data_IF_338320460198
#
_entry.id   IF_338320460198
#
_cell.length_a   1.000
_cell.length_b   1.000
_cell.length_c   1.000
_cell.angle_alpha   90.00
_cell.angle_beta   90.00
_cell.angle_gamma   90.00
#
_symmetry.space_group_name_H-M   'P 1'
#
loop_
_entity.id
_entity.type
_entity.pdbx_description
1 polymer ?
#
# COMPACT_ATOMS: atom_id res chain seq x y z
N UNK A 1 70.07 -44.16 -4.85
CA UNK A 1 68.51 -44.80 -4.11
C UNK A 1 67.41 -44.42 -5.00
N UNK A 2 66.92 -45.44 -5.90
CA UNK A 2 65.43 -45.39 -6.33
C UNK A 2 64.23 -44.99 -5.78
N UNK A 3 63.17 -44.01 -5.77
CA UNK A 3 62.04 -44.02 -4.68
C UNK A 3 61.08 -44.84 -5.54
N UNK A 4 60.43 -45.44 -4.88
CA UNK A 4 59.05 -46.49 -4.98
C UNK A 4 58.03 -45.79 -5.71
N UNK A 5 57.88 -46.47 -7.32
CA UNK A 5 56.47 -45.96 -8.40
C UNK A 5 55.10 -45.24 -7.32
N UNK A 6 54.98 -45.98 -6.33
CA UNK A 6 53.96 -45.89 -5.32
C UNK A 6 53.95 -44.00 -4.67
N UNK A 7 54.90 -43.58 -5.04
CA UNK A 7 54.48 -41.98 -4.23
C UNK A 7 54.70 -41.27 -5.76
N UNK A 8 54.40 -41.29 -6.31
CA UNK A 8 53.95 -40.68 -7.90
C UNK A 8 52.79 -39.82 -7.71
N UNK A 9 52.43 -38.82 -6.90
CA UNK A 9 51.16 -37.83 -7.11
C UNK A 9 50.77 -38.21 -8.43
N UNK A 10 49.59 -38.62 -9.00
CA UNK A 10 49.01 -38.39 -10.28
C UNK A 10 49.41 -36.83 -10.56
N UNK A 11 49.52 -36.32 -11.94
CA UNK A 11 49.01 -35.31 -12.20
C UNK A 11 48.19 -34.85 -11.94
N UNK A 12 48.21 -33.33 -11.54
CA UNK A 12 46.42 -32.99 -10.92
C UNK A 12 45.86 -33.01 -12.63
N UNK A 13 44.33 -33.56 -12.72
CA UNK A 13 43.88 -32.92 -13.60
C UNK A 13 43.95 -31.73 -14.06
N UNK A 14 43.63 -31.35 -15.37
CA UNK A 14 43.88 -29.96 -16.05
C UNK A 14 42.34 -28.95 -15.85
N UNK A 15 43.06 -28.70 -14.60
CA UNK A 15 41.72 -27.65 -13.83
C UNK A 15 42.30 -26.53 -14.80
N UNK A 16 41.28 -25.87 -15.14
CA UNK A 16 41.08 -24.91 -16.59
C UNK A 16 41.08 -23.78 -14.88
N UNK A 17 42.51 -23.27 -14.99
CA UNK A 17 42.20 -22.21 -14.32
C UNK A 17 42.33 -21.36 -15.15
N UNK A 18 41.18 -20.44 -14.46
CA UNK A 18 40.63 -18.90 -15.72
C UNK A 18 42.24 -18.06 -15.23
N UNK A 19 43.16 -18.13 -15.93
CA UNK A 19 44.09 -17.17 -15.88
C UNK A 19 43.41 -15.47 -15.92
N UNK A 20 43.71 -14.71 -15.34
CA UNK A 20 43.29 -13.68 -15.30
C UNK A 20 41.42 -13.08 -15.22
N UNK A 21 40.70 -13.71 -14.40
CA UNK A 21 39.19 -13.07 -14.54
C UNK A 21 39.62 -11.43 -14.51
N UNK A 22 39.68 -10.48 -14.85
CA UNK A 22 39.61 -9.07 -14.98
C UNK A 22 38.24 -8.87 -14.40
N UNK A 23 38.14 -8.47 -13.03
CA UNK A 23 37.05 -8.66 -12.00
C UNK A 23 36.97 -7.03 -12.88
N UNK A 24 37.11 -6.21 -13.37
CA UNK A 24 36.84 -5.27 -13.65
C UNK A 24 37.50 -5.26 -15.55
N UNK A 25 36.84 -4.86 -16.50
CA UNK A 25 36.82 -4.76 -17.60
C UNK A 25 37.75 -4.05 -17.64
N UNK A 26 38.80 -3.85 -18.76
CA UNK A 26 39.85 -2.70 -18.59
C UNK A 26 39.78 -2.72 -20.46
N UNK A 27 39.38 -1.97 -21.40
CA UNK A 27 39.10 -1.79 -22.49
C UNK A 27 40.80 -1.24 -23.25
N UNK A 28 40.85 -0.01 -22.26
CA UNK A 28 42.42 0.22 -22.51
C UNK A 28 43.55 -0.73 -22.84
N UNK A 29 43.62 -1.56 -22.15
CA UNK A 29 44.69 -2.66 -21.73
C UNK A 29 44.52 -4.03 -22.75
N UNK A 30 42.86 -4.34 -22.99
CA UNK A 30 42.52 -5.22 -23.81
C UNK A 30 43.10 -5.01 -25.55
N UNK A 31 43.51 -6.23 -26.24
CA UNK A 31 43.51 -6.38 -27.51
C UNK A 31 42.64 -5.63 -28.34
N UNK A 32 42.95 -4.93 -29.62
CA UNK A 32 42.21 -3.99 -30.53
C UNK A 32 41.02 -4.83 -30.70
N UNK A 33 41.52 -5.88 -31.30
CA UNK A 33 40.10 -7.22 -31.53
C UNK A 33 39.07 -7.69 -30.90
N UNK A 34 39.31 -7.47 -29.64
CA UNK A 34 38.31 -7.50 -28.25
C UNK A 34 37.90 -6.46 -27.67
N UNK A 35 38.80 -4.93 -27.88
CA UNK A 35 38.10 -3.87 -27.30
C UNK A 35 36.79 -3.24 -27.11
N UNK A 36 36.51 -3.97 -28.32
CA UNK A 36 34.57 -3.22 -28.67
C UNK A 36 34.04 -4.45 -27.46
N UNK A 37 33.98 -6.03 -27.22
CA UNK A 37 33.10 -6.63 -25.98
C UNK A 37 33.91 -6.20 -24.79
N UNK A 38 34.95 -5.59 -24.48
CA UNK A 38 35.83 -5.04 -23.29
C UNK A 38 34.86 -3.70 -23.29
N UNK A 39 34.34 -3.38 -23.96
CA UNK A 39 33.92 -1.73 -23.36
C UNK A 39 32.26 -2.02 -23.26
N UNK A 40 31.90 -2.72 -23.70
CA UNK A 40 30.35 -3.48 -23.60
C UNK A 40 30.17 -3.91 -22.37
N UNK A 41 30.94 -5.06 -21.71
CA UNK A 41 31.05 -5.25 -20.86
C UNK A 41 31.45 -4.42 -19.64
N UNK A 42 32.17 -3.79 -19.82
CA UNK A 42 32.61 -2.41 -18.86
C UNK A 42 31.31 -1.63 -18.76
N UNK A 43 30.17 -1.62 -19.81
CA UNK A 43 28.91 -0.54 -19.87
C UNK A 43 28.09 -1.46 -19.09
N UNK A 44 28.20 -3.11 -18.74
CA UNK A 44 26.95 -3.94 -18.41
C UNK A 44 27.58 -3.75 -16.83
N UNK A 45 28.67 -3.75 -16.70
CA UNK A 45 28.88 -3.92 -14.91
C UNK A 45 29.07 -2.40 -14.12
N UNK A 46 29.02 -1.40 -15.02
CA UNK A 46 28.74 -0.04 -14.89
C UNK A 46 27.38 -0.10 -14.39
N UNK A 47 26.19 -0.28 -15.66
CA UNK A 47 24.83 -0.59 -15.28
C UNK A 47 24.26 -1.27 -14.09
N UNK A 48 25.39 -2.09 -13.68
CA UNK A 48 24.78 -3.16 -12.55
C UNK A 48 25.32 -2.62 -11.66
N UNK A 49 26.38 -1.55 -11.37
CA UNK A 49 26.66 -1.12 -9.85
C UNK A 49 26.08 -0.33 -9.71
N UNK A 50 25.60 0.64 -10.57
CA UNK A 50 24.52 1.64 -10.12
C UNK A 50 22.90 1.50 -10.32
N UNK A 51 22.26 0.35 -11.02
CA UNK A 51 20.91 0.57 -10.34
C UNK A 51 20.91 -0.60 -9.12
N UNK A 52 21.43 -1.16 -8.55
CA UNK A 52 21.44 -0.92 -6.37
C UNK A 52 21.20 0.15 -5.96
N UNK A 53 22.46 1.22 -6.51
CA UNK A 53 22.44 2.36 -5.73
C UNK A 53 20.88 3.43 -6.16
N UNK A 54 20.61 3.44 -6.97
CA UNK A 54 19.45 3.47 -7.97
C UNK A 54 18.14 2.70 -7.15
N UNK A 55 18.25 2.09 -6.87
CA UNK A 55 16.82 0.80 -6.04
C UNK A 55 16.82 1.63 -4.42
N UNK A 56 18.35 1.63 -4.19
CA UNK A 56 18.21 2.16 -2.48
C UNK A 56 17.73 3.77 -2.05
N UNK A 57 17.88 4.74 -2.96
CA UNK A 57 17.60 5.85 -3.17
C UNK A 57 16.04 6.34 -3.19
N UNK A 58 15.78 4.96 -4.81
CA UNK A 58 14.17 5.32 -4.70
C UNK A 58 13.00 4.26 -3.57
N UNK A 59 13.91 3.33 -2.83
CA UNK A 59 13.13 2.53 -2.37
C UNK A 59 12.94 3.06 -0.48
N UNK A 60 13.79 3.98 -0.40
CA UNK A 60 14.07 4.78 1.00
C UNK A 60 12.49 5.72 1.16
N UNK A 61 12.36 6.60 0.13
CA UNK A 61 12.00 7.49 -0.24
C UNK A 61 10.14 6.84 -0.52
N UNK A 62 10.30 6.39 -1.21
CA UNK A 62 9.47 5.48 -1.21
C UNK A 62 8.76 4.82 -0.76
N UNK A 63 8.79 3.65 0.37
CA UNK A 63 8.49 2.96 1.32
C UNK A 63 7.87 4.00 2.71
N UNK A 64 8.65 5.21 2.81
CA UNK A 64 8.17 6.20 3.73
C UNK A 64 6.83 6.68 3.05
N UNK A 65 6.93 7.32 1.80
CA UNK A 65 5.78 7.71 1.03
C UNK A 65 4.32 6.83 1.07
N UNK A 66 4.55 5.93 1.00
CA UNK A 66 3.66 4.28 1.30
C UNK A 66 3.53 3.76 2.42
N UNK A 67 4.34 4.03 3.48
CA UNK A 67 3.46 3.75 4.63
C UNK A 67 2.86 5.25 5.10
N UNK A 68 3.05 6.23 4.62
CA UNK A 68 2.42 7.92 5.26
C UNK A 68 1.30 7.71 4.27
N UNK A 69 0.93 7.18 2.64
CA UNK A 69 0.20 7.14 2.23
C UNK A 69 -1.10 6.23 2.87
N UNK A 70 -0.71 5.07 3.36
CA UNK A 70 -1.24 3.63 3.70
C UNK A 70 -2.02 4.77 5.45
N UNK A 71 -1.33 5.37 5.77
CA UNK A 71 -1.98 5.48 7.38
C UNK A 71 -2.64 6.38 7.04
N UNK A 72 -2.67 7.50 5.96
CA UNK A 72 -4.03 8.65 5.83
C UNK A 72 -4.87 7.90 5.14
N UNK A 73 -4.98 6.80 4.33
CA UNK A 73 -6.03 6.43 3.92
C UNK A 73 -6.61 5.13 4.77
N UNK A 74 -5.84 4.59 5.75
CA UNK A 74 -6.51 3.84 6.88
C UNK A 74 -6.83 5.23 7.64
N UNK A 75 -6.61 6.14 8.51
CA UNK A 75 -6.96 7.42 8.88
C UNK A 75 -8.63 7.77 8.56
N UNK A 76 -8.53 7.86 7.01
CA UNK A 76 -9.85 8.68 6.11
C UNK A 76 -10.68 7.47 6.54
N UNK A 77 -10.77 6.08 5.86
CA UNK A 77 -11.43 5.03 5.81
C UNK A 77 -12.30 5.02 7.41
N UNK A 78 -11.44 5.15 8.44
CA UNK A 78 -11.49 5.06 9.70
C UNK A 78 -12.63 6.22 10.54
N UNK A 79 -12.51 6.77 9.80
CA UNK A 79 -13.24 8.59 9.94
C UNK A 79 -14.83 8.45 9.50
N UNK A 80 -14.59 7.91 7.95
CA UNK A 80 -16.04 7.72 7.31
C UNK A 80 -16.39 6.57 8.41
N UNK A 81 -15.91 5.39 8.32
CA UNK A 81 -16.84 4.49 9.56
C UNK A 81 -17.25 5.04 10.90
N UNK A 82 -16.56 5.72 11.59
CA UNK A 82 -16.80 6.32 12.72
C UNK A 82 -17.95 7.36 12.46
N UNK A 83 -17.48 8.12 11.38
CA UNK A 83 -18.64 9.32 11.27
C UNK A 83 -20.47 8.84 11.45
N UNK A 84 -19.86 7.44 10.17
CA UNK A 84 -21.01 6.86 10.03
C UNK A 84 -21.75 6.21 10.78
N UNK A 85 -21.42 5.24 12.00
CA UNK A 85 -21.75 4.52 12.99
C UNK A 85 -22.74 6.34 13.86
N UNK A 86 -22.08 7.03 14.14
CA UNK A 86 -22.24 8.17 15.06
C UNK A 86 -23.90 8.88 14.15
N UNK A 87 -23.74 8.95 12.72
CA UNK A 87 -24.80 9.14 12.18
C UNK A 87 -26.13 8.16 11.93
N UNK A 88 -25.90 7.14 12.19
CA UNK A 88 -26.29 6.05 12.03
C UNK A 88 -27.05 5.84 13.38
N UNK A 89 -26.79 6.09 14.26
CA UNK A 89 -26.65 5.66 15.63
C UNK A 89 -28.07 7.52 15.90
N UNK A 90 -27.76 8.24 15.52
CA UNK A 90 -28.51 9.39 15.66
C UNK A 90 -29.58 9.27 14.71
N UNK A 91 -29.53 8.86 14.04
CA UNK A 91 -30.71 8.52 13.22
C UNK A 91 -31.89 7.66 13.32
N UNK A 92 -31.26 6.56 13.62
CA UNK A 92 -31.82 5.04 14.22
C UNK A 92 -32.61 5.55 15.76
N UNK A 93 -31.88 6.16 16.54
CA UNK A 93 -32.48 6.78 17.83
C UNK A 93 -33.66 7.46 17.92
N UNK A 94 -33.60 8.52 16.98
CA UNK A 94 -34.46 9.31 16.23
C UNK A 94 -35.82 8.68 15.37
N UNK A 95 -35.89 7.82 14.80
CA UNK A 95 -36.79 7.14 14.12
C UNK A 95 -37.46 6.42 15.23
N UNK A 96 -36.48 5.85 16.54
CA UNK A 96 -36.95 5.12 17.76
C UNK A 96 -37.85 5.80 18.63
N UNK A 97 -37.49 7.15 18.55
CA UNK A 97 -38.13 8.54 19.45
C UNK A 97 -39.90 8.78 18.75
N UNK A 98 -39.60 9.16 17.37
CA UNK A 98 -40.63 8.97 16.48
C UNK A 98 -41.79 8.15 16.79
N UNK A 99 -41.09 6.51 16.77
CA UNK A 99 -41.82 5.27 16.42
C UNK A 99 -42.58 5.31 17.84
N UNK A 100 -41.94 5.72 18.67
CA UNK A 100 -42.72 5.61 20.50
C UNK A 100 -44.12 6.68 20.32
N UNK A 101 -43.45 7.80 19.72
CA UNK A 101 -44.19 8.75 19.93
C UNK A 101 -45.88 8.62 18.98
N UNK A 102 -45.71 8.11 18.19
CA UNK A 102 -46.81 7.62 17.29
C UNK A 102 -47.47 6.73 18.10
N UNK A 103 -47.15 5.49 18.48
CA UNK A 103 -48.07 4.81 19.74
C UNK A 103 -48.13 5.43 20.53
N UNK A 104 -47.64 6.80 21.04
CA UNK A 104 -48.93 7.13 22.03
C UNK A 104 -49.99 7.90 21.95
N UNK A 105 -49.73 8.43 20.56
CA UNK A 105 -50.92 8.94 19.60
C UNK A 105 -52.14 8.15 19.78
N UNK A 106 -51.63 6.71 18.43
CA UNK A 106 -52.75 6.54 18.84
C UNK A 106 -53.24 5.63 19.67
N UNK A 107 -52.29 4.92 20.57
CA UNK A 107 -53.29 4.60 22.01
C UNK A 107 -54.02 5.94 22.84
N UNK A 108 -53.70 7.33 22.72
CA UNK A 108 -54.60 8.10 22.95
C UNK A 108 -55.51 8.22 22.17
N UNK A 109 -55.50 8.07 20.91
CA UNK A 109 -57.02 8.13 19.99
C UNK A 109 -57.72 7.03 19.99
N UNK A 110 -56.99 5.85 20.68
CA UNK A 110 -58.09 4.76 20.70
C UNK A 110 -58.84 5.01 21.97
N UNK A 111 -57.99 5.40 23.31
CA UNK A 111 -58.41 5.68 24.38
C UNK A 111 -60.11 6.81 24.47
N UNK A 112 -59.70 8.04 23.52
CA UNK A 112 -60.70 8.80 23.02
C UNK A 112 -61.91 7.81 22.75
N UNK A 113 -61.16 6.99 21.75
CA UNK A 113 -62.79 6.48 21.34
C UNK A 113 -63.69 5.18 21.78
N UNK A 114 -63.23 5.14 23.04
CA UNK A 114 -63.57 3.74 23.54
C UNK A 114 -64.72 4.19 24.66
N UNK A 115 -65.94 3.56 24.68
CA UNK A 115 -67.28 4.13 25.21
C UNK A 115 -67.30 3.76 26.81
N UNK A 116 -65.94 3.23 27.27
CA UNK A 116 -66.29 2.96 28.49
C UNK A 116 -65.63 4.04 29.03
N UNK A 117 -65.48 4.60 30.26
CA UNK A 117 -65.00 5.32 30.70
C UNK A 117 -63.63 4.83 31.70
N UNK A 118 -64.32 3.66 32.39
CA UNK A 118 -63.54 3.08 33.46
C UNK A 118 -61.95 2.33 32.50
N UNK A 119 -61.88 2.32 31.18
CA UNK A 119 -60.94 2.07 30.49
C UNK A 119 -59.80 3.21 29.95
N UNK A 120 -60.75 4.03 29.84
CA UNK A 120 -59.86 5.36 29.40
C UNK A 120 -58.89 5.95 29.91
N UNK A 121 -59.26 6.32 30.96
CA UNK A 121 -58.33 7.42 32.21
C UNK A 121 -57.24 6.46 31.98
N UNK A 122 -57.10 5.20 32.78
CA UNK A 122 -55.62 4.40 32.91
C UNK A 122 -54.84 4.43 31.49
N UNK A 123 -55.58 4.32 30.11
CA UNK A 123 -54.66 3.95 28.69
C UNK A 123 -54.14 5.18 28.32
N UNK A 124 -55.07 6.71 28.94
CA UNK A 124 -54.56 8.51 28.77
C UNK A 124 -53.22 8.76 29.63
N UNK A 125 -52.83 7.84 30.69
CA UNK A 125 -51.67 8.17 31.46
C UNK A 125 -50.84 7.63 31.01
N UNK A 126 -51.06 6.22 30.85
CA UNK A 126 -49.82 5.63 29.72
C UNK A 126 -49.49 5.95 28.63
N UNK A 127 -50.09 6.72 27.81
CA UNK A 127 -49.84 7.18 26.56
C UNK A 127 -49.49 8.43 26.82
N UNK A 128 -49.25 9.51 28.09
CA UNK A 128 -48.85 10.54 28.51
C UNK A 128 -47.45 9.81 28.99
N UNK A 129 -47.39 8.89 29.75
CA UNK A 129 -46.01 8.42 29.93
C UNK A 129 -45.24 8.16 28.78
N UNK A 130 -45.35 7.36 27.83
CA UNK A 130 -45.39 6.95 26.75
C UNK A 130 -44.30 8.30 25.81
N UNK A 131 -45.17 9.15 25.85
CA UNK A 131 -44.98 10.49 25.30
C UNK A 131 -43.47 11.23 25.39
N UNK A 132 -43.74 10.89 27.19
CA UNK A 132 -42.89 11.61 27.78
C UNK A 132 -41.34 10.86 27.76
N UNK A 133 -41.54 9.39 27.58
CA UNK A 133 -40.16 8.76 27.73
C UNK A 133 -39.62 9.11 25.70
N UNK A 134 -40.93 9.54 25.15
CA UNK A 134 -40.61 9.74 23.83
C UNK A 134 -39.42 10.77 23.17
N UNK A 135 -39.76 11.84 24.08
CA UNK A 135 -39.47 13.04 24.07
C UNK A 135 -38.00 13.00 25.09
N UNK A 136 -37.89 12.10 26.04
CA UNK A 136 -36.60 11.79 26.80
C UNK A 136 -35.51 11.17 25.95
N UNK A 137 -35.91 9.66 25.10
CA UNK A 137 -35.02 9.30 24.20
C UNK A 137 -34.62 10.10 23.12
N UNK A 138 -35.22 10.85 22.53
CA UNK A 138 -35.01 11.95 21.89
C UNK A 138 -33.68 13.03 22.20
N UNK A 139 -34.29 13.71 23.61
CA UNK A 139 -33.13 14.27 24.25
C UNK A 139 -31.56 13.17 24.06
N UNK A 140 -31.82 12.23 24.74
CA UNK A 140 -30.57 11.58 24.79
C UNK A 140 -30.06 11.17 23.76
N UNK A 141 -30.75 10.94 22.71
CA UNK A 141 -30.20 10.54 21.58
C UNK A 141 -29.30 11.57 20.70
N UNK A 142 -30.01 13.33 20.59
CA UNK A 142 -29.40 14.17 20.39
C UNK A 142 -28.20 14.70 21.23
N UNK A 143 -29.05 14.25 22.60
CA UNK A 143 -27.14 14.46 23.37
C UNK A 143 -25.68 13.37 23.12
N UNK A 144 -26.07 12.26 22.87
CA UNK A 144 -25.34 11.35 23.30
C UNK A 144 -24.77 11.25 21.33
N UNK A 145 -25.60 11.27 20.29
CA UNK A 145 -25.33 11.35 19.10
C UNK A 145 -24.42 12.83 18.49
N UNK A 146 -24.13 13.51 19.47
CA UNK A 146 -23.85 14.90 18.91
C UNK A 146 -22.25 14.66 18.92
N UNK A 147 -21.49 15.53 18.34
CA UNK A 147 -19.99 15.76 17.75
C UNK A 147 -19.64 16.10 19.34
N UNK A 148 -18.43 15.25 19.45
CA UNK A 148 -18.01 15.48 20.91
C UNK A 148 -17.15 16.97 20.71
N UNK A 149 -16.91 17.59 22.04
CA UNK A 149 -16.16 19.12 21.82
C UNK A 149 -15.28 18.74 22.94
N UNK A 150 -13.89 19.67 22.51
CA UNK A 150 -12.75 19.41 23.92
C UNK A 150 -13.29 19.89 25.35
N UNK A 151 -14.59 20.28 25.39
CA UNK A 151 -14.76 20.52 26.67
C UNK A 151 -14.92 19.57 27.67
N UNK A 152 -15.54 18.10 26.45
CA UNK A 152 -16.00 17.00 27.17
C UNK A 152 -14.46 16.10 27.70
N UNK A 153 -13.37 16.60 27.60
CA UNK A 153 -12.42 16.09 28.20
C UNK A 153 -12.18 14.85 27.87
N UNK A 154 -10.67 14.48 27.86
CA UNK A 154 -9.92 13.74 27.33
C UNK A 154 -9.80 12.79 25.76
N UNK A 155 -10.79 13.63 24.77
CA UNK A 155 -11.13 12.93 23.70
C UNK A 155 -9.84 13.58 22.94
N UNK A 156 -9.42 13.07 22.37
CA UNK A 156 -8.11 13.34 21.43
C UNK A 156 -8.70 13.77 19.93
N UNK A 157 -8.09 14.88 19.63
CA UNK A 157 -8.65 15.86 18.80
C UNK A 157 -8.88 15.09 17.27
N UNK A 158 -8.12 13.86 16.63
CA UNK A 158 -8.26 13.36 15.86
C UNK A 158 -9.71 12.53 15.87
N UNK A 159 -10.00 12.12 17.15
CA UNK A 159 -11.24 11.95 17.18
C UNK A 159 -12.52 12.29 16.80
N UNK A 160 -12.35 13.53 17.64
CA UNK A 160 -13.51 14.73 17.21
C UNK A 160 -13.46 15.45 16.05
N UNK A 161 -12.51 15.22 15.05
CA UNK A 161 -12.40 15.54 13.65
C UNK A 161 -13.33 14.25 13.01
N UNK A 162 -12.20 12.89 13.28
CA UNK A 162 -13.06 12.05 11.95
C UNK A 162 -14.31 11.95 12.89
N UNK A 163 -15.44 12.15 13.77
CA UNK A 163 -16.40 11.53 14.12
C UNK A 163 -17.13 13.13 13.80
N UNK A 164 -16.47 14.25 13.77
CA UNK A 164 -17.19 15.15 13.32
C UNK A 164 -17.57 15.56 11.72
N UNK A 165 -16.68 14.40 10.54
CA UNK A 165 -17.25 14.40 9.53
C UNK A 165 -18.73 14.02 8.76
N UNK A 166 -18.99 14.73 8.40
CA UNK A 166 -20.21 14.69 7.43
C UNK A 166 -20.54 14.05 6.25
N UNK A 167 -21.77 13.21 6.26
CA UNK A 167 -22.02 12.23 4.87
C UNK A 167 -21.82 12.92 3.78
N UNK A 168 -21.84 14.37 3.63
CA UNK A 168 -21.68 15.49 2.41
C UNK A 168 -20.09 15.11 2.37
N UNK A 169 -19.15 15.13 3.21
CA UNK A 169 -17.73 15.07 2.95
C UNK A 169 -16.93 13.64 2.67
N UNK A 170 -18.52 12.90 2.94
CA UNK A 170 -17.39 11.07 2.66
C UNK A 170 -16.99 10.80 1.10
N UNK A 171 -17.66 12.01 0.25
CA UNK A 171 -17.13 11.38 -1.33
C UNK A 171 -15.51 12.15 -1.64
N UNK A 172 -15.64 13.20 -0.97
CA UNK A 172 -14.38 13.63 -0.96
C UNK A 172 -13.07 13.05 -0.19
N UNK A 173 -13.44 12.83 1.34
CA UNK A 173 -12.71 11.83 1.81
C UNK A 173 -11.93 10.22 1.03
N UNK A 174 -13.18 9.74 0.41
CA UNK A 174 -12.97 8.83 -0.14
C UNK A 174 -12.16 8.96 -1.61
N UNK A 175 -12.11 9.89 -2.00
CA UNK A 175 -11.53 10.31 -3.38
C UNK A 175 -10.10 10.51 -2.91
N UNK A 176 -9.89 11.28 -2.07
CA UNK A 176 -8.77 11.34 -1.36
C UNK A 176 -8.04 10.43 -0.99
N UNK A 177 -8.91 9.42 -0.68
CA UNK A 177 -7.99 8.12 0.04
C UNK A 177 -7.83 6.86 -1.23
N UNK A 178 -8.43 7.19 -2.28
CA UNK A 178 -8.14 6.45 -3.23
C UNK A 178 -6.95 7.41 -4.11
N UNK A 179 -6.67 8.63 -4.08
CA UNK A 179 -5.52 8.89 -4.50
C UNK A 179 -4.15 8.43 -3.77
N UNK A 180 -4.27 8.40 -2.12
CA UNK A 180 -3.48 8.30 -1.77
C UNK A 180 -3.07 6.54 -2.18
N UNK A 181 -3.66 5.52 -2.47
CA UNK A 181 -3.71 4.20 -2.98
C UNK A 181 -2.98 4.29 -4.54
N UNK A 182 -3.33 5.45 -5.12
CA UNK A 182 -2.83 5.30 -6.34
C UNK A 182 -1.31 5.89 -6.36
N UNK A 183 -0.99 6.72 -5.44
CA UNK A 183 -0.13 7.27 -5.34
C UNK A 183 1.10 5.64 -4.32
N UNK A 184 0.36 5.04 -3.92
CA UNK A 184 1.40 3.73 -2.99
C UNK A 184 1.56 2.62 -4.18
N UNK A 185 0.37 2.30 -4.66
CA UNK A 185 0.83 1.58 -5.95
C UNK A 185 1.45 2.31 -7.45
N UNK A 186 1.61 3.37 -7.94
CA UNK A 186 2.43 3.99 -8.47
C UNK A 186 4.19 3.41 -7.81
N UNK A 187 4.47 3.98 -7.01
CA UNK A 187 5.83 3.62 -6.18
C UNK A 187 5.93 1.88 -6.01
N UNK A 188 4.96 0.95 -5.66
CA UNK A 188 5.42 -0.11 -5.99
C UNK A 188 5.35 -0.76 -7.19
N UNK A 189 4.84 -0.08 -8.20
CA UNK A 189 5.04 -0.23 -10.18
C UNK A 189 6.54 -0.17 -9.98
N UNK A 190 6.85 1.00 -9.61
CA UNK A 190 8.43 1.54 -9.70
C UNK A 190 9.45 0.63 -9.26
N UNK A 191 9.13 0.26 -8.05
CA UNK A 191 9.84 -0.39 -7.28
C UNK A 191 10.07 -2.05 -8.29
N UNK A 192 8.74 -2.74 -8.43
CA UNK A 192 9.11 -3.72 -9.29
C UNK A 192 9.65 -3.93 -10.52
N UNK A 193 9.32 -2.56 -11.41
CA UNK A 193 10.00 -2.28 -12.50
C UNK A 193 11.55 -2.12 -12.68
N UNK A 194 12.02 -1.12 -11.42
CA UNK A 194 13.99 -1.57 -11.30
C UNK A 194 14.08 -2.93 -11.02
N UNK A 195 13.24 -3.86 -10.15
CA UNK A 195 13.57 -4.99 -9.55
C UNK A 195 13.95 -6.05 -10.69
N UNK A 196 12.50 -5.68 -11.68
CA UNK A 196 13.08 -6.10 -13.10
C UNK A 196 14.07 -6.28 -13.88
N UNK A 197 14.47 -4.43 -14.04
CA UNK A 197 15.85 -4.21 -15.12
C UNK A 197 16.95 -4.73 -14.09
N UNK A 198 16.89 -4.94 -12.35
CA UNK A 198 17.78 -5.27 -12.10
C UNK A 198 18.52 -6.95 -12.53
N UNK A 199 17.05 -7.44 -12.71
CA UNK A 199 17.56 -9.12 -12.87
C UNK A 199 17.81 -9.29 -14.15
N UNK A 200 17.23 -8.42 -15.16
CA UNK A 200 17.72 -8.36 -16.70
C UNK A 200 19.19 -8.47 -16.82
N UNK A 201 19.34 -6.94 -16.24
CA UNK A 201 20.96 -6.55 -16.09
C UNK A 201 22.16 -7.53 -15.67
N UNK A 202 21.40 -8.67 -14.73
CA UNK A 202 22.47 -9.63 -14.38
C UNK A 202 22.65 -10.84 -15.28
N UNK A 203 21.15 -11.20 -16.17
CA UNK A 203 20.97 -12.15 -16.53
C UNK A 203 21.98 -11.83 -17.64
N UNK A 204 21.81 -10.14 -18.64
CA UNK A 204 22.78 -9.18 -19.39
C UNK A 204 24.38 -9.83 -18.98
N UNK A 205 24.87 -9.43 -17.83
CA UNK A 205 26.90 -9.61 -17.70
C UNK A 205 26.16 -11.24 -17.89
N UNK A 206 25.82 -12.25 -17.23
CA UNK A 206 25.83 -13.81 -17.31
C UNK A 206 26.28 -14.25 -18.78
N UNK A 207 25.43 -13.72 -19.86
CA UNK A 207 25.56 -13.78 -20.89
C UNK A 207 26.44 -13.18 -21.62
N UNK A 208 27.02 -12.23 -21.30
CA UNK A 208 28.77 -11.18 -21.64
C UNK A 208 29.38 -12.27 -21.35
N UNK A 209 29.69 -12.62 -19.93
CA UNK A 209 30.73 -13.85 -19.30
C UNK A 209 30.57 -14.68 -20.21
N UNK A 210 30.08 -15.15 -20.37
CA UNK A 210 29.54 -16.52 -21.75
C UNK A 210 29.84 -16.54 -23.22
N UNK A 211 29.54 -15.17 -23.56
CA UNK A 211 30.14 -14.62 -24.67
C UNK A 211 31.58 -14.39 -25.37
N UNK A 212 32.20 -13.85 -23.95
CA UNK A 212 33.56 -13.31 -24.02
C UNK A 212 34.20 -14.87 -23.64
N UNK A 213 33.64 -15.91 -23.08
CA UNK A 213 34.49 -17.29 -23.17
C UNK A 213 34.33 -18.22 -24.03
N UNK A 214 33.55 -17.79 -24.70
CA UNK A 214 32.99 -18.38 -26.02
C UNK A 214 33.94 -18.05 -27.38
N UNK A 215 34.21 -16.81 -27.46
CA UNK A 215 35.09 -16.37 -28.41
C UNK A 215 34.20 -15.93 -29.29
N UNK A 216 32.90 -15.88 -29.60
CA UNK A 216 31.93 -16.22 -30.59
C UNK A 216 31.41 -14.52 -30.40
N UNK A 217 31.84 -13.47 -31.51
CA UNK A 217 31.21 -12.34 -31.92
C UNK A 217 29.89 -12.20 -31.77
N UNK A 218 29.17 -12.79 -32.98
CA UNK A 218 28.25 -13.06 -33.06
C UNK A 218 26.80 -12.71 -31.99
N UNK A 219 27.11 -13.94 -30.68
CA UNK A 219 26.37 -13.90 -29.69
C UNK A 219 26.52 -12.47 -28.77
N UNK A 220 27.13 -12.16 -29.16
CA UNK A 220 27.37 -10.55 -28.35
C UNK A 220 26.28 -9.97 -28.47
N UNK A 221 25.54 -9.78 -29.33
CA UNK A 221 23.41 -9.00 -29.18
C UNK A 221 22.82 -10.06 -28.49
N UNK A 222 22.98 -10.74 -28.05
CA UNK A 222 21.89 -11.10 -26.60
C UNK A 222 22.08 -10.21 -25.29
N UNK A 223 23.61 -10.72 -24.88
CA UNK A 223 23.33 -9.64 -24.19
C UNK A 223 23.30 -7.46 -24.01
N UNK A 224 23.83 -7.60 -25.35
CA UNK A 224 23.10 -5.77 -25.54
C UNK A 224 21.88 -5.97 -25.67
N UNK A 225 21.11 -6.72 -25.98
CA UNK A 225 19.71 -6.88 -25.61
C UNK A 225 19.09 -6.84 -24.55
N UNK A 226 19.89 -8.01 -23.78
CA UNK A 226 18.87 -7.88 -22.16
C UNK A 226 19.37 -6.42 -21.54
N UNK A 227 20.88 -6.03 -21.95
CA UNK A 227 21.09 -4.58 -20.77
C UNK A 227 20.09 -4.05 -21.63
N UNK A 228 20.05 -3.36 -23.12
CA UNK A 228 18.87 -2.30 -23.61
C UNK A 228 17.59 -2.44 -22.86
N UNK A 229 16.83 -3.56 -22.70
CA UNK A 229 15.73 -4.32 -21.90
C UNK A 229 15.74 -3.53 -20.40
N UNK A 230 16.80 -3.93 -19.78
CA UNK A 230 17.19 -3.26 -18.47
C UNK A 230 17.60 -1.87 -18.64
N UNK A 231 18.46 -1.06 -19.46
CA UNK A 231 18.06 0.61 -19.28
C UNK A 231 16.50 0.68 -19.55
N UNK A 232 15.43 0.60 -20.33
CA UNK A 232 14.74 0.95 -20.83
C UNK A 232 13.44 0.87 -19.73
N UNK A 233 13.68 -1.31 -18.50
CA UNK A 233 12.17 -1.03 -17.58
C UNK A 233 13.40 0.50 -16.78
N UNK A 234 14.33 0.36 -16.49
CA UNK A 234 14.75 1.17 -15.79
C UNK A 234 14.03 2.66 -15.92
N UNK A 235 14.56 3.16 -17.11
CA UNK A 235 13.96 4.41 -17.50
C UNK A 235 12.65 4.93 -16.90
N UNK A 236 11.19 3.49 -17.86
CA UNK A 236 10.22 3.43 -17.32
C UNK A 236 9.92 3.36 -16.16
N UNK A 237 10.58 3.03 -15.59
CA UNK A 237 10.30 3.15 -13.38
C UNK A 237 10.73 4.80 -12.79
N UNK A 238 10.83 5.65 -14.13
CA UNK A 238 11.14 7.25 -13.48
C UNK A 238 10.44 7.88 -14.61
N UNK A 239 9.09 7.41 -15.57
CA UNK A 239 8.37 7.56 -15.71
C UNK A 239 6.93 8.36 -15.48
#
# INVERSE_FOLDING_TARGET
MLRPVAWRRPPPPDIRILRNPEIIPQPATTPPEQRRAAWFHLLVFSLLFFLPLGQLAATGSEQRAQAEAARRAVQLATSIAASGERSAFLTNSVQAAHTADIQAAVRTTMALETTTARDTQPELEVANAETAVAAQLRRMAEHMGRIPSHADGGIDPATITALGAEPEQWPAMRVEQNRQADLAEQAGNRALLLAAATAIGVVAEYLMAAAISAGRRRWLYWPAGAAAVSVVLAAAAFI
#
